data_IF_851596163059
#
_entry.id   IF_851596163059
#
_cell.length_a   1.000
_cell.length_b   1.000
_cell.length_c   1.000
_cell.angle_alpha   90.00
_cell.angle_beta   90.00
_cell.angle_gamma   90.00
#
_symmetry.space_group_name_H-M   'P 1'
#
loop_
_entity.id
_entity.type
_entity.pdbx_description
1 polymer ?
#
# COMPACT_ATOMS: atom_id res chain seq x y z
N UNK A 1 9.61 6.89 -21.89
CA UNK A 1 8.80 6.37 -21.37
C UNK A 1 9.76 4.70 -21.54
N UNK A 2 9.93 4.49 -20.19
CA UNK A 2 11.70 3.24 -19.96
C UNK A 2 10.39 2.21 -20.00
N UNK A 3 11.20 1.25 -21.01
CA UNK A 3 10.37 -0.14 -21.12
C UNK A 3 11.25 -0.38 -19.71
N UNK A 4 10.82 -1.16 -18.63
CA UNK A 4 11.56 -1.96 -17.95
C UNK A 4 11.54 -3.66 -18.32
N UNK A 5 12.49 -4.10 -18.56
CA UNK A 5 12.68 -5.42 -18.75
C UNK A 5 11.97 -6.09 -18.05
N UNK A 6 11.09 -6.81 -19.02
CA UNK A 6 10.44 -8.33 -17.66
C UNK A 6 11.64 -9.05 -18.01
N UNK A 7 12.16 -9.75 -16.54
CA UNK A 7 13.24 -10.55 -16.62
C UNK A 7 12.34 -11.95 -16.90
N UNK A 8 13.31 -12.57 -17.15
CA UNK A 8 12.63 -14.05 -17.77
C UNK A 8 12.08 -14.61 -16.13
N UNK A 9 11.03 -15.13 -16.07
CA UNK A 9 10.89 -15.63 -14.94
C UNK A 9 11.65 -16.88 -14.45
N UNK A 10 12.20 -17.27 -15.29
CA UNK A 10 13.39 -18.47 -14.87
C UNK A 10 14.78 -17.42 -14.32
N UNK A 11 14.59 -16.82 -14.89
CA UNK A 11 16.19 -15.84 -14.57
C UNK A 11 16.04 -15.74 -13.05
N UNK A 12 14.50 -15.26 -12.83
CA UNK A 12 13.86 -14.39 -11.42
C UNK A 12 14.01 -15.55 -10.19
N UNK A 13 13.32 -16.88 -10.70
CA UNK A 13 13.54 -17.99 -9.59
C UNK A 13 15.38 -18.18 -9.38
N UNK A 14 16.34 -18.56 -10.52
CA UNK A 14 17.02 -18.37 -10.07
C UNK A 14 18.06 -17.74 -9.23
N UNK A 15 18.05 -16.39 -9.22
CA UNK A 15 18.02 -15.06 -8.42
C UNK A 15 17.26 -15.26 -6.78
N UNK A 16 16.18 -15.68 -6.81
CA UNK A 16 15.37 -15.80 -5.34
C UNK A 16 16.23 -17.34 -4.90
N UNK A 17 16.50 -17.92 -5.26
CA UNK A 17 16.96 -19.55 -4.73
C UNK A 17 18.19 -19.49 -4.61
N UNK A 18 19.29 -18.51 -5.15
CA UNK A 18 21.20 -17.86 -4.83
C UNK A 18 20.66 -16.99 -4.22
N UNK A 19 19.70 -16.10 -3.50
CA UNK A 19 19.60 -14.89 -2.66
C UNK A 19 18.79 -16.18 -0.59
N UNK A 20 18.29 -16.72 -0.89
CA UNK A 20 17.66 -17.97 0.15
C UNK A 20 19.18 -18.94 0.06
N UNK A 21 19.96 -18.96 -0.43
CA UNK A 21 21.05 -19.90 -0.26
C UNK A 21 21.81 -19.50 0.91
N UNK A 22 22.09 -17.87 0.01
CA UNK A 22 23.63 -17.08 0.89
C UNK A 22 23.06 -16.58 1.78
N UNK A 23 21.86 -16.13 2.11
CA UNK A 23 21.12 -15.62 3.47
C UNK A 23 21.23 -16.90 4.40
N UNK A 24 20.62 -17.82 4.07
CA UNK A 24 20.32 -18.59 5.39
C UNK A 24 21.86 -19.57 5.73
N UNK A 25 22.71 -19.63 4.89
CA UNK A 25 23.94 -20.00 5.01
C UNK A 25 25.14 -18.96 6.27
N UNK A 26 24.80 -17.75 5.75
CA UNK A 26 25.20 -16.68 6.80
C UNK A 26 24.22 -16.76 7.98
N UNK A 27 23.50 -17.17 8.32
CA UNK A 27 22.89 -17.00 9.46
C UNK A 27 23.48 -18.25 10.41
N UNK A 28 23.44 -19.07 9.35
CA UNK A 28 23.61 -20.74 10.21
C UNK A 28 25.05 -20.31 10.84
N UNK A 29 25.84 -19.59 9.43
CA UNK A 29 27.54 -19.19 10.61
C UNK A 29 27.30 -18.29 11.75
N UNK A 30 26.26 -17.38 12.00
CA UNK A 30 25.98 -16.37 12.76
C UNK A 30 25.61 -17.12 14.34
N UNK A 31 24.52 -18.18 13.75
CA UNK A 31 24.24 -19.04 14.66
C UNK A 31 25.43 -20.23 15.25
N UNK A 32 26.24 -20.62 14.88
CA UNK A 32 27.57 -21.53 14.85
C UNK A 32 28.95 -20.84 14.07
N UNK A 33 29.26 -20.11 15.35
CA UNK A 33 30.42 -19.68 14.92
C UNK A 33 31.06 -20.41 15.21
N UNK A 34 32.49 -20.33 13.94
CA UNK A 34 33.67 -21.69 14.06
C UNK A 34 34.50 -21.23 14.79
N UNK A 35 34.92 -22.62 15.50
CA UNK A 35 36.10 -22.28 16.74
C UNK A 35 37.74 -21.34 15.74
N UNK A 36 37.58 -20.20 16.74
CA UNK A 36 38.92 -19.79 16.46
C UNK A 36 38.74 -18.77 15.26
N UNK A 37 37.95 -18.45 14.51
CA UNK A 37 36.76 -17.36 13.70
C UNK A 37 36.34 -16.30 13.87
N UNK A 38 36.40 -14.82 13.84
CA UNK A 38 35.82 -13.88 14.04
C UNK A 38 34.38 -13.91 13.86
N UNK A 39 33.31 -13.80 15.02
CA UNK A 39 32.05 -13.80 15.19
C UNK A 39 31.47 -13.59 13.94
N UNK A 40 30.53 -13.30 13.22
CA UNK A 40 29.70 -12.39 12.12
C UNK A 40 28.97 -11.74 13.30
N UNK A 41 29.08 -10.33 12.60
CA UNK A 41 28.32 -9.03 13.32
C UNK A 41 27.17 -9.41 13.28
N UNK A 42 26.17 -9.57 14.44
CA UNK A 42 24.80 -9.71 14.67
C UNK A 42 23.79 -8.68 14.07
N UNK A 43 24.24 -7.58 14.27
CA UNK A 43 23.65 -6.73 13.13
C UNK A 43 23.44 -6.86 11.46
N UNK A 44 24.99 -7.56 11.11
CA UNK A 44 24.89 -8.30 9.95
C UNK A 44 23.45 -9.08 9.93
N UNK A 45 23.70 -10.26 10.88
CA UNK A 45 23.11 -11.53 10.84
C UNK A 45 20.90 -10.60 10.64
N UNK A 46 21.11 -9.62 11.59
CA UNK A 46 19.46 -9.50 11.78
C UNK A 46 19.40 -9.14 9.93
N UNK A 47 20.06 -8.05 9.11
CA UNK A 47 19.36 -7.79 8.20
C UNK A 47 19.51 -8.79 7.41
N UNK A 48 20.37 -9.54 7.26
CA UNK A 48 20.06 -10.64 6.41
C UNK A 48 19.39 -11.98 6.42
N UNK A 49 18.51 -11.62 8.12
CA UNK A 49 17.45 -12.72 8.05
C UNK A 49 16.15 -11.72 7.83
N UNK A 50 15.72 -10.47 7.75
CA UNK A 50 15.06 -9.74 7.22
C UNK A 50 15.08 -9.66 5.60
N UNK A 51 16.59 -9.75 5.04
CA UNK A 51 16.47 -10.07 3.90
C UNK A 51 15.78 -11.51 3.27
N UNK A 52 16.00 -12.56 3.82
CA UNK A 52 15.35 -13.59 4.13
C UNK A 52 14.08 -13.94 4.19
N UNK A 53 13.54 -13.26 5.04
CA UNK A 53 12.19 -13.17 5.31
C UNK A 53 11.14 -12.30 3.94
N UNK A 54 11.92 -11.72 3.45
CA UNK A 54 11.76 -11.24 2.10
C UNK A 54 11.14 -11.80 1.13
N UNK A 55 12.65 -12.75 0.86
CA UNK A 55 12.90 -13.28 -0.37
C UNK A 55 11.92 -15.03 -0.32
N UNK A 56 11.90 -15.16 1.18
CA UNK A 56 10.82 -16.46 1.54
C UNK A 56 9.56 -16.04 1.32
N UNK A 57 8.75 -14.87 1.07
CA UNK A 57 7.45 -14.60 0.84
C UNK A 57 7.31 -14.44 -0.78
N UNK A 58 8.07 -14.00 -1.29
CA UNK A 58 7.96 -14.11 -2.58
C UNK A 58 8.18 -15.18 -3.56
N UNK A 59 9.39 -15.95 -2.77
CA UNK A 59 9.09 -17.45 -3.31
C UNK A 59 7.74 -18.33 -2.86
N UNK A 60 6.98 -18.44 -1.70
CA UNK A 60 6.01 -18.30 -1.28
C UNK A 60 4.72 -18.12 -1.86
N UNK A 61 4.76 -16.71 -2.74
CA UNK A 61 3.53 -16.17 -3.28
C UNK A 61 4.01 -16.80 -4.96
N UNK A 62 5.06 -17.02 -5.87
CA UNK A 62 5.82 -17.63 -6.70
C UNK A 62 4.83 -19.31 -6.70
N UNK A 63 5.15 -19.69 -5.53
CA UNK A 63 4.55 -20.92 -5.41
C UNK A 63 3.12 -21.03 -5.49
N UNK A 64 2.59 -20.57 -4.72
CA UNK A 64 1.15 -20.51 -4.04
C UNK A 64 0.61 -20.03 -6.08
N UNK A 65 0.70 -18.95 -6.68
CA UNK A 65 0.58 -18.43 -8.42
C UNK A 65 0.93 -19.76 -8.68
N UNK A 66 1.53 -20.72 -9.14
CA UNK A 66 1.74 -21.40 -9.50
C UNK A 66 0.97 -22.76 -9.03
N UNK A 67 1.08 -23.27 -8.05
CA UNK A 67 -0.09 -23.94 -7.54
C UNK A 67 -1.57 -23.84 -7.96
N UNK A 68 -2.05 -22.46 -7.96
CA UNK A 68 -3.10 -22.20 -8.60
C UNK A 68 -3.22 -22.27 -10.09
N UNK A 69 -1.66 -21.82 -11.22
CA UNK A 69 -2.13 -22.16 -12.34
C UNK A 69 -2.20 -23.75 -12.80
N UNK A 70 -2.13 -24.87 -11.63
CA UNK A 70 -2.33 -26.34 -11.69
C UNK A 70 -3.46 -26.68 -11.34
N UNK A 71 -4.23 -25.10 -11.15
CA UNK A 71 -5.67 -25.79 -10.38
C UNK A 71 -6.10 -25.94 -8.79
N UNK A 72 -4.76 -25.81 -8.01
CA UNK A 72 -5.44 -26.01 -6.72
C UNK A 72 -6.08 -25.42 -5.93
N UNK A 73 -7.09 -25.48 -5.18
CA UNK A 73 -7.87 -24.47 -4.55
C UNK A 73 -7.10 -23.66 -3.37
N UNK A 74 -8.04 -22.29 -3.16
CA UNK A 74 -7.62 -21.78 -2.35
C UNK A 74 -7.84 -22.10 -0.67
N UNK A 75 -8.96 -23.57 -0.83
CA UNK A 75 -9.11 -24.42 0.52
C UNK A 75 -7.55 -25.22 0.98
N UNK A 76 -7.35 -26.19 -0.14
CA UNK A 76 -6.39 -26.43 -0.14
C UNK A 76 -5.21 -26.06 0.28
N UNK A 77 -4.62 -24.58 -0.43
CA UNK A 77 -3.57 -23.98 0.06
C UNK A 77 -3.58 -23.66 1.11
N UNK A 78 -5.24 -22.91 2.00
CA UNK A 78 -5.01 -22.43 3.30
C UNK A 78 -5.05 -23.64 4.17
N UNK A 79 -5.08 -24.73 3.89
CA UNK A 79 -4.86 -26.14 5.00
C UNK A 79 -3.31 -26.29 4.98
N UNK A 80 -2.20 -26.02 3.92
CA UNK A 80 -0.79 -25.86 4.12
C UNK A 80 -0.22 -24.94 4.99
N UNK A 81 -1.08 -24.19 5.15
CA UNK A 81 -0.48 -22.37 6.32
C UNK A 81 -1.01 -22.82 7.10
N UNK A 82 -2.31 -23.25 7.45
CA UNK A 82 -2.55 -23.40 8.65
C UNK A 82 -3.75 -22.12 8.68
N UNK A 83 -4.72 -22.02 7.31
CA UNK A 83 -5.09 -20.62 7.80
C UNK A 83 -6.74 -21.14 7.12
N UNK A 84 -7.80 -20.21 7.35
CA UNK A 84 -8.64 -20.36 6.31
C UNK A 84 -8.92 -20.06 4.65
N UNK A 85 -9.66 -20.80 4.36
CA UNK A 85 -9.84 -20.40 2.58
C UNK A 85 -10.16 -18.93 2.62
N UNK A 86 -10.07 -18.05 3.36
CA UNK A 86 -10.63 -16.81 3.06
C UNK A 86 -9.38 -15.69 3.25
N UNK A 87 -8.69 -16.44 4.58
CA UNK A 87 -7.16 -16.05 4.88
C UNK A 87 -5.99 -16.33 4.07
N UNK A 88 -5.97 -17.13 3.65
CA UNK A 88 -5.34 -17.16 1.95
C UNK A 88 -5.16 -16.64 0.84
N UNK A 89 -6.65 -16.44 0.15
CA UNK A 89 -7.34 -15.65 -0.51
C UNK A 89 -6.64 -14.39 -0.60
N UNK A 90 -7.00 -13.93 0.55
CA UNK A 90 -6.37 -12.46 0.82
C UNK A 90 -5.27 -12.14 1.06
N UNK A 91 -4.58 -13.22 1.50
CA UNK A 91 -2.93 -13.32 1.89
C UNK A 91 -2.17 -13.34 0.19
N UNK A 92 -2.38 -14.22 -0.62
CA UNK A 92 -1.87 -14.55 -1.42
C UNK A 92 -3.02 -14.42 -2.85
N UNK A 93 -4.20 -14.46 -2.97
CA UNK A 93 -4.88 -13.89 -4.29
C UNK A 93 -4.90 -12.34 -4.76
N UNK A 94 -4.14 -11.64 -4.03
CA UNK A 94 -3.53 -9.96 -4.04
C UNK A 94 -5.10 -8.89 -3.67
N UNK A 95 -4.87 -8.11 -3.52
CA UNK A 95 -6.18 -6.76 -3.24
C UNK A 95 -6.50 -6.02 -4.51
N UNK A 96 -5.88 -6.99 -5.52
CA UNK A 96 -6.41 -6.05 -6.80
C UNK A 96 -7.81 -6.41 -7.58
N UNK A 97 -7.89 -7.98 -7.66
CA UNK A 97 -9.35 -8.63 -7.76
C UNK A 97 -10.59 -7.78 -6.69
N UNK A 98 -10.70 -6.91 -6.71
CA UNK A 98 -12.59 -6.06 -6.55
C UNK A 98 -13.24 -7.38 -7.21
N UNK A 99 -13.55 -7.85 -6.60
CA UNK A 99 -14.69 -8.62 -6.60
C UNK A 99 -15.49 -7.81 -7.85
N UNK A 100 -15.82 -7.83 -9.00
CA UNK A 100 -16.60 -7.16 -10.05
C UNK A 100 -17.31 -7.00 -9.99
N UNK A 101 -17.90 -5.67 -8.64
CA UNK A 101 -19.36 -5.39 -8.78
C UNK A 101 -20.11 -5.32 -10.20
N UNK A 102 -20.95 -6.33 -10.40
CA UNK A 102 -21.64 -5.99 -11.60
C UNK A 102 -22.24 -4.31 -11.78
N UNK A 103 -22.22 -4.27 -13.16
CA UNK A 103 -23.00 -3.17 -13.18
C UNK A 103 -24.15 -3.25 -12.39
N UNK A 104 -24.71 -2.28 -11.99
CA UNK A 104 -26.05 -2.32 -11.32
C UNK A 104 -26.71 -1.72 -12.30
N UNK A 105 -27.68 -2.82 -12.61
CA UNK A 105 -29.03 -2.53 -13.52
C UNK A 105 -29.39 -1.06 -13.54
N UNK A 106 -29.71 -0.23 -13.91
CA UNK A 106 -30.75 0.95 -13.19
C UNK A 106 -31.75 0.58 -12.41
N UNK A 107 -31.84 1.22 -11.50
CA UNK A 107 -33.24 1.25 -10.47
C UNK A 107 -34.38 1.78 -11.36
N UNK A 108 -35.65 0.27 -11.40
CA UNK A 108 -36.29 1.08 -12.55
C UNK A 108 -37.31 2.20 -11.44
N UNK A 109 -37.68 2.84 -12.19
CA UNK A 109 -38.23 4.61 -11.27
C UNK A 109 -39.16 4.04 -10.34
N UNK A 110 -38.98 4.45 -8.89
CA UNK A 110 -39.53 3.75 -7.47
C UNK A 110 -40.98 4.49 -8.49
N UNK A 111 -42.17 3.34 -8.11
CA UNK A 111 -43.84 3.90 -8.29
C UNK A 111 -44.01 4.97 -7.07
N UNK A 112 -44.86 5.94 -7.37
CA UNK A 112 -44.42 7.29 -6.46
C UNK A 112 -45.48 6.73 -5.83
N UNK A 113 -45.03 6.73 -4.71
CA UNK A 113 -45.59 6.30 -3.09
C UNK A 113 -46.83 7.16 -2.82
N UNK A 114 -47.94 7.37 -2.92
CA UNK A 114 -48.98 7.77 -2.15
C UNK A 114 -48.63 8.57 -1.32
N UNK A 115 -48.17 10.00 -1.01
CA UNK A 115 -47.85 10.57 0.37
C UNK A 115 -48.99 10.47 1.30
N UNK A 116 -48.83 9.36 2.16
CA UNK A 116 -49.80 9.55 2.89
C UNK A 116 -49.73 11.13 4.04
N UNK A 117 -50.83 11.55 4.54
CA UNK A 117 -50.85 12.69 4.86
C UNK A 117 -50.12 11.92 6.58
N UNK A 118 -49.04 12.98 6.31
CA UNK A 118 -48.12 12.70 8.41
C UNK A 118 -49.40 13.31 9.21
N UNK A 119 -49.15 12.61 10.23
CA UNK A 119 -50.11 13.51 11.75
C UNK A 119 -48.86 14.79 11.85
N UNK A 120 -49.40 15.72 12.07
CA UNK A 120 -48.98 17.18 12.67
C UNK A 120 -48.10 16.36 14.46
N UNK A 121 -46.48 16.77 14.25
CA UNK A 121 -45.70 16.35 15.22
C UNK A 121 -45.92 17.98 16.20
N UNK A 122 -46.71 17.51 17.57
CA UNK A 122 -46.21 19.17 18.35
C UNK A 122 -44.81 19.20 18.77
N UNK A 123 -44.72 20.25 18.53
CA UNK A 123 -43.58 21.23 18.27
C UNK A 123 -42.91 20.44 19.55
N UNK A 124 -41.35 20.28 19.43
CA UNK A 124 -40.61 19.55 20.13
C UNK A 124 -39.98 20.35 21.87
N UNK A 125 -40.00 20.37 22.87
CA UNK A 125 -39.28 21.50 23.38
C UNK A 125 -38.14 21.71 23.56
N UNK A 126 -37.73 22.93 23.93
CA UNK A 126 -36.42 23.29 23.26
C UNK A 126 -35.46 22.94 24.31
N UNK A 127 -33.76 22.20 23.92
CA UNK A 127 -33.17 21.33 24.48
C UNK A 127 -32.57 22.63 25.42
N UNK A 128 -32.04 21.92 26.84
CA UNK A 128 -31.44 23.20 27.68
C UNK A 128 -30.17 23.85 27.09
N UNK A 129 -30.11 24.66 27.40
CA UNK A 129 -28.77 25.60 27.03
C UNK A 129 -27.59 25.10 27.97
N UNK A 130 -26.78 24.26 27.30
CA UNK A 130 -25.48 23.78 28.07
C UNK A 130 -24.18 25.26 27.98
N UNK A 131 -24.33 25.89 27.31
CA UNK A 131 -23.63 27.16 27.63
C UNK A 131 -23.51 27.99 28.66
N UNK A 132 -24.41 27.54 29.57
CA UNK A 132 -24.54 28.03 31.07
C UNK A 132 -24.16 27.53 32.30
N UNK A 133 -23.73 25.96 31.60
CA UNK A 133 -23.02 25.38 32.76
C UNK A 133 -21.74 25.70 33.12
N UNK A 134 -21.38 26.27 34.71
CA UNK A 134 -20.17 26.50 35.08
C UNK A 134 -19.22 25.03 35.13
N UNK A 135 -18.11 25.12 34.06
CA UNK A 135 -17.13 24.40 34.94
C UNK A 135 -16.21 23.96 32.93
N UNK A 136 -17.03 24.26 31.91
CA UNK A 136 -17.15 24.17 30.85
C UNK A 136 -15.74 24.79 30.22
N UNK A 137 -14.56 24.12 29.60
CA UNK A 137 -13.82 24.87 28.95
C UNK A 137 -14.19 25.34 27.73
N UNK A 138 -14.71 26.59 27.22
CA UNK A 138 -14.72 27.18 26.09
C UNK A 138 -13.92 27.16 25.14
N UNK A 139 -13.81 26.01 24.02
CA UNK A 139 -12.66 26.18 22.90
C UNK A 139 -12.77 27.16 22.12
N UNK A 140 -12.08 27.95 21.97
CA UNK A 140 -12.00 29.00 21.07
C UNK A 140 -12.01 28.10 19.30
N UNK A 141 -12.70 29.33 18.58
CA UNK A 141 -12.95 28.61 17.18
C UNK A 141 -13.82 27.61 16.03
N UNK A 142 -15.02 27.23 17.33
CA UNK A 142 -16.06 26.10 16.53
C UNK A 142 -17.03 27.33 15.95
N UNK A 143 -17.43 27.45 14.83
CA UNK A 143 -18.89 27.75 14.05
C UNK A 143 -20.05 26.31 14.93
N UNK A 144 -20.90 27.48 15.63
CA UNK A 144 -22.10 26.57 16.12
C UNK A 144 -22.75 25.36 15.02
N UNK A 145 -22.16 24.15 15.85
CA UNK A 145 -23.29 23.21 14.74
C UNK A 145 -23.68 22.28 15.42
N UNK A 146 -25.37 22.36 15.57
CA UNK A 146 -25.89 21.15 16.49
C UNK A 146 -26.09 19.58 15.89
N UNK A 147 -26.27 18.95 17.07
CA UNK A 147 -25.98 17.33 16.63
C UNK A 147 -27.05 16.71 15.37
N UNK A 148 -26.16 16.05 15.06
CA UNK A 148 -24.95 14.80 15.75
C UNK A 148 -24.24 14.99 14.26
N UNK A 149 -22.88 14.68 14.71
CA UNK A 149 -22.02 13.97 14.11
C UNK A 149 -22.74 13.06 13.15
N UNK A 150 -23.17 12.56 12.62
CA UNK A 150 -23.62 10.94 12.09
C UNK A 150 -23.64 10.84 10.55
N UNK A 151 -22.53 10.64 9.76
CA UNK A 151 -22.70 9.89 8.92
C UNK A 151 -22.00 10.41 7.47
N UNK A 152 -21.36 9.64 6.81
CA UNK A 152 -20.76 9.00 5.66
C UNK A 152 -19.84 10.54 4.42
N UNK A 153 -18.78 10.21 5.09
CA UNK A 153 -17.70 11.14 3.54
C UNK A 153 -17.99 10.33 2.69
N UNK A 154 -18.52 10.12 1.37
CA UNK A 154 -18.52 9.54 0.22
C UNK A 154 -17.54 10.33 -0.51
N UNK A 155 -16.38 10.39 -0.67
CA UNK A 155 -14.91 10.75 -1.40
C UNK A 155 -15.16 10.21 -3.01
N UNK A 156 -16.09 10.96 -4.03
CA UNK A 156 -15.60 10.55 -5.66
C UNK A 156 -15.69 12.43 -6.10
N UNK A 157 -15.11 11.92 -7.41
CA UNK A 157 -13.87 12.45 -7.92
C UNK A 157 -14.62 13.77 -9.25
N UNK A 158 -13.57 14.76 -9.32
CA UNK A 158 -13.45 15.90 -10.32
C UNK A 158 -14.77 16.91 -10.34
N UNK A 159 -14.23 18.30 -11.45
CA UNK A 159 -13.11 18.00 -11.79
C UNK A 159 -13.07 19.91 -12.02
N UNK A 160 -11.41 19.52 -12.19
CA UNK A 160 -10.75 21.07 -13.30
C UNK A 160 -11.47 22.31 -13.07
N UNK A 161 -10.30 23.11 -12.62
CA UNK A 161 -9.19 24.27 -13.31
C UNK A 161 -8.86 25.65 -12.81
N UNK A 162 -8.51 26.58 -13.82
CA UNK A 162 -6.69 26.65 -13.73
C UNK A 162 -6.03 28.04 -12.51
N UNK A 163 -4.68 27.72 -12.87
CA UNK A 163 -3.64 28.89 -12.54
C UNK A 163 -4.12 29.29 -10.80
N UNK A 164 -2.77 29.88 -10.77
CA UNK A 164 -2.22 30.83 -10.25
C UNK A 164 -0.36 30.60 -10.22
N UNK A 165 0.08 31.74 -11.07
CA UNK A 165 1.49 32.22 -11.18
C UNK A 165 2.41 31.85 -9.49
N UNK A 166 3.82 31.71 -9.68
CA UNK A 166 3.86 31.20 -8.49
C UNK A 166 5.72 31.71 -8.86
N UNK A 167 5.92 32.44 -8.91
CA UNK A 167 7.10 33.42 -8.92
C UNK A 167 7.99 32.60 -7.72
N UNK A 168 8.98 32.13 -8.03
CA UNK A 168 10.23 31.71 -7.39
C UNK A 168 11.61 31.94 -8.45
N UNK A 169 12.59 33.09 -8.53
CA UNK A 169 13.73 32.80 -8.88
C UNK A 169 15.08 32.11 -7.73
N UNK A 170 15.57 31.05 -8.76
CA UNK A 170 16.99 31.78 -8.00
C UNK A 170 18.15 31.73 -9.18
N UNK A 171 18.94 32.10 -9.45
CA UNK A 171 20.22 32.34 -9.74
C UNK A 171 21.39 32.74 -8.85
N UNK A 172 22.32 32.33 -8.99
CA UNK A 172 23.24 31.96 -10.48
C UNK A 172 24.07 30.97 -10.72
N UNK A 173 23.80 30.78 -11.71
CA UNK A 173 24.81 29.67 -12.58
C UNK A 173 26.55 29.72 -12.06
N UNK A 174 27.09 28.82 -11.75
CA UNK A 174 28.61 29.48 -12.23
C UNK A 174 29.32 29.01 -12.99
N UNK A 175 30.49 29.32 -13.90
CA UNK A 175 31.03 28.35 -15.22
C UNK A 175 31.98 27.70 -15.53
N UNK A 176 31.04 26.65 -16.09
CA UNK A 176 31.72 25.12 -15.85
C UNK A 176 32.30 25.43 -17.41
N UNK A 177 33.90 25.35 -17.25
CA UNK A 177 34.73 25.39 -18.14
C UNK A 177 34.51 24.31 -19.03
N UNK A 178 34.25 23.80 -20.45
CA UNK A 178 33.99 23.17 -21.42
C UNK A 178 35.89 23.24 -21.98
N UNK A 179 37.05 22.95 -21.86
CA UNK A 179 38.25 22.90 -23.07
C UNK A 179 38.52 21.50 -22.85
N UNK A 180 38.16 21.58 -24.43
CA UNK A 180 39.07 20.25 -24.84
C UNK A 180 40.34 20.99 -26.19
N UNK A 181 41.49 20.64 -25.78
CA UNK A 181 41.90 19.94 -27.06
C UNK A 181 42.98 19.27 -26.84
N UNK A 182 43.26 18.28 -27.88
CA UNK A 182 44.58 17.09 -28.23
C UNK A 182 43.81 15.85 -27.89
N UNK A 183 43.83 14.91 -28.86
CA UNK A 183 44.05 13.11 -29.21
C UNK A 183 45.06 13.70 -30.59
N UNK A 184 46.35 14.03 -30.25
CA UNK A 184 47.21 13.62 -31.47
C UNK A 184 48.21 12.41 -30.64
N UNK A 185 48.54 11.26 -31.10
CA UNK A 185 49.62 10.97 -31.75
C UNK A 185 49.13 9.45 -31.95
N UNK A 186 50.41 8.96 -33.38
CA UNK A 186 49.99 7.70 -34.46
C UNK A 186 50.47 6.96 -33.92
N UNK A 187 50.96 5.39 -34.48
CA UNK A 187 50.97 4.20 -34.43
C UNK A 187 52.46 4.25 -34.62
N UNK A 188 52.97 3.29 -33.81
CA UNK A 188 53.97 2.38 -34.71
C UNK A 188 54.05 0.82 -34.71
#
# INVERSE_FOLDING_TARGET
MSDVPHRDPTDERVVLAKLLSTNAEFLAEVLRPAEGKPVPSVLAALRAARSLDGVVDDVLRSLVRQARDEGRTWAEIGEIFGTSRQAAFQRFGGAGAGFPIPPVPPIPPMPEMPRMPMPEMPPMPEPPDWSKMPGMPKLPGMPNMPWPFRGHEHHGPGPHGPDQHGHRHPGPMGPAAGRDPHGDEPGE
#
